data_IF_286157227233
#
_entry.id   IF_286157227233
#
_cell.length_a   1.000
_cell.length_b   1.000
_cell.length_c   1.000
_cell.angle_alpha   90.00
_cell.angle_beta   90.00
_cell.angle_gamma   90.00
#
_symmetry.space_group_name_H-M   'P 1'
#
loop_
_entity.id
_entity.type
_entity.pdbx_description
1 polymer ?
#
# COMPACT_ATOMS: atom_id res chain seq x y z
N UNK A 1 -21.19 -1.48 -22.66
CA UNK A 1 -22.69 -1.91 -23.08
C UNK A 1 -21.94 -3.22 -24.17
N UNK A 2 -23.25 -4.96 -23.67
CA UNK A 2 -22.88 -5.83 -24.49
C UNK A 2 -23.65 -6.18 -25.44
N UNK A 3 -23.46 -6.89 -26.81
CA UNK A 3 -24.36 -6.71 -27.37
C UNK A 3 -23.98 -8.20 -28.25
N UNK A 4 -24.96 -8.89 -28.33
CA UNK A 4 -24.63 -10.14 -29.20
C UNK A 4 -25.93 -10.22 -30.45
N UNK A 5 -25.29 -10.73 -31.56
CA UNK A 5 -26.03 -10.61 -32.61
C UNK A 5 -26.52 -9.78 -33.24
N UNK A 6 -28.43 -9.68 -33.33
CA UNK A 6 -29.21 -8.75 -34.02
C UNK A 6 -30.01 -7.71 -32.01
N UNK A 7 -29.48 -8.56 -31.08
CA UNK A 7 -29.96 -8.23 -29.65
C UNK A 7 -29.46 -6.89 -29.09
N UNK A 8 -30.43 -5.83 -29.15
CA UNK A 8 -29.74 -4.49 -28.47
C UNK A 8 -28.77 -4.76 -27.48
N UNK A 9 -28.18 -3.62 -27.70
CA UNK A 9 -26.52 -3.41 -26.40
C UNK A 9 -27.43 -3.53 -24.93
N UNK A 10 -27.01 -4.35 -24.07
CA UNK A 10 -27.81 -4.21 -22.38
C UNK A 10 -26.23 -4.21 -21.82
N UNK A 11 -26.72 -3.32 -20.61
CA UNK A 11 -25.08 -3.29 -19.65
C UNK A 11 -25.04 -4.31 -18.51
N UNK A 12 -24.16 -4.58 -18.82
CA UNK A 12 -23.32 -5.98 -18.13
C UNK A 12 -22.28 -5.79 -17.47
N UNK A 13 -22.59 -6.55 -16.10
CA UNK A 13 -21.39 -6.59 -15.16
C UNK A 13 -20.30 -7.02 -15.56
N UNK A 14 -18.70 -7.06 -15.78
CA UNK A 14 -18.07 -7.86 -16.83
C UNK A 14 -17.61 -8.22 -15.72
N UNK A 15 -17.02 -8.36 -14.84
CA UNK A 15 -16.28 -9.57 -13.83
C UNK A 15 -17.14 -10.59 -13.82
N UNK A 16 -18.78 -10.77 -14.42
CA UNK A 16 -19.84 -11.79 -14.04
C UNK A 16 -20.35 -12.46 -15.33
N UNK A 17 -19.37 -11.44 -16.49
CA UNK A 17 -20.14 -12.22 -17.92
C UNK A 17 -19.49 -12.95 -18.22
N UNK A 18 -19.85 -14.06 -18.60
CA UNK A 18 -18.54 -15.24 -19.65
C UNK A 18 -18.17 -14.54 -21.29
N UNK A 19 -17.43 -14.75 -21.64
CA UNK A 19 -17.25 -14.60 -23.43
C UNK A 19 -18.26 -15.57 -24.44
N UNK A 20 -18.93 -15.15 -25.36
CA UNK A 20 -19.26 -15.66 -25.93
C UNK A 20 -18.78 -15.43 -27.32
N UNK A 21 -18.94 -16.75 -28.50
CA UNK A 21 -18.54 -15.97 -29.86
C UNK A 21 -19.50 -14.64 -30.53
N UNK A 22 -18.71 -14.14 -31.41
CA UNK A 22 -19.89 -13.02 -31.79
C UNK A 22 -20.04 -11.84 -30.63
N UNK A 23 -19.83 -12.18 -29.63
CA UNK A 23 -20.26 -10.68 -28.35
C UNK A 23 -19.29 -9.69 -28.82
N UNK A 24 -19.67 -8.30 -28.93
CA UNK A 24 -19.56 -7.01 -29.11
C UNK A 24 -19.58 -6.28 -27.54
N UNK A 25 -18.19 -5.86 -27.58
CA UNK A 25 -18.58 -5.62 -26.20
C UNK A 25 -17.75 -3.50 -26.27
N UNK A 26 -18.51 -3.05 -25.99
CA UNK A 26 -18.77 -1.23 -25.86
C UNK A 26 -17.86 -0.77 -24.72
N UNK A 27 -17.17 -0.12 -24.25
CA UNK A 27 -16.81 0.27 -22.64
C UNK A 27 -17.04 1.86 -22.98
N UNK A 28 -17.34 2.28 -24.28
CA UNK A 28 -17.02 4.07 -24.61
C UNK A 28 -18.99 4.30 -25.02
N UNK A 29 -19.45 3.51 -24.55
CA UNK A 29 -21.34 4.00 -25.13
C UNK A 29 -21.69 4.80 -23.79
N UNK A 30 -22.52 5.64 -24.49
CA UNK A 30 -23.49 6.88 -23.22
C UNK A 30 -24.14 5.82 -22.12
N UNK A 31 -24.56 4.51 -22.55
CA UNK A 31 -25.07 3.63 -21.65
C UNK A 31 -23.86 3.47 -20.59
N UNK A 32 -22.76 2.96 -21.12
CA UNK A 32 -21.86 2.51 -20.09
C UNK A 32 -20.99 3.45 -19.20
N UNK A 33 -21.19 4.64 -19.80
CA UNK A 33 -20.66 6.29 -18.95
C UNK A 33 -21.62 6.56 -18.18
N UNK A 34 -23.38 6.92 -18.60
CA UNK A 34 -23.95 6.62 -17.46
C UNK A 34 -24.31 5.91 -16.10
N UNK A 35 -24.18 4.59 -16.50
CA UNK A 35 -23.92 3.58 -15.59
C UNK A 35 -22.93 3.85 -14.52
N UNK A 36 -21.85 3.84 -14.64
CA UNK A 36 -20.40 4.38 -14.28
C UNK A 36 -20.55 5.42 -12.98
N UNK A 37 -21.33 6.54 -13.57
CA UNK A 37 -21.70 7.91 -13.00
C UNK A 37 -22.56 7.13 -11.78
N UNK A 38 -23.85 6.60 -12.25
CA UNK A 38 -24.67 6.39 -11.01
C UNK A 38 -24.06 4.99 -9.77
N UNK A 39 -22.98 4.80 -10.27
CA UNK A 39 -22.37 3.37 -9.75
C UNK A 39 -21.17 4.42 -8.64
N UNK A 40 -20.93 5.47 -9.27
CA UNK A 40 -19.74 6.01 -8.17
C UNK A 40 -20.84 7.56 -7.53
N UNK A 41 -21.83 7.48 -8.09
CA UNK A 41 -22.79 8.69 -6.96
C UNK A 41 -23.11 7.64 -5.60
N UNK A 42 -23.57 6.53 -6.10
CA UNK A 42 -23.79 5.45 -4.81
C UNK A 42 -23.03 5.39 -4.06
N UNK A 43 -21.25 4.82 -4.51
CA UNK A 43 -20.08 5.09 -3.03
C UNK A 43 -20.18 6.25 -2.65
N UNK A 44 -20.54 7.39 -3.39
CA UNK A 44 -20.01 9.25 -3.10
C UNK A 44 -21.43 9.31 -1.83
N UNK A 45 -22.54 8.66 -1.43
CA UNK A 45 -23.68 8.87 -1.08
C UNK A 45 -23.04 8.98 0.53
N UNK A 46 -22.27 7.85 0.51
CA UNK A 46 -22.12 7.83 2.25
C UNK A 46 -20.58 8.05 2.35
N UNK A 47 -19.61 8.32 1.22
CA UNK A 47 -18.72 8.76 1.64
C UNK A 47 -18.37 10.01 1.87
N UNK A 48 -17.48 10.21 3.14
CA UNK A 48 -17.21 11.73 3.79
C UNK A 48 -16.39 12.28 2.81
N UNK A 49 -16.66 13.45 3.18
CA UNK A 49 -15.74 14.62 2.60
C UNK A 49 -14.01 14.59 3.04
N UNK A 50 -13.76 13.75 3.18
CA UNK A 50 -12.41 14.01 4.16
C UNK A 50 -11.13 13.66 3.39
N UNK A 51 -11.16 14.02 1.61
CA UNK A 51 -9.88 13.91 0.92
C UNK A 51 -8.75 15.06 1.60
N UNK A 52 -9.13 16.24 2.27
CA UNK A 52 -8.32 16.60 2.70
C UNK A 52 -7.56 16.37 3.79
N UNK A 53 -8.33 15.50 4.49
CA UNK A 53 -7.60 14.81 5.42
C UNK A 53 -7.68 13.21 5.58
N UNK A 54 -7.44 12.52 4.64
CA UNK A 54 -7.77 11.55 3.86
C UNK A 54 -6.03 11.64 3.56
N UNK A 55 -5.17 10.27 4.49
CA UNK A 55 -4.09 9.62 4.17
C UNK A 55 -4.10 8.89 2.26
N UNK A 56 -5.21 8.60 1.45
CA UNK A 56 -5.13 8.04 0.52
C UNK A 56 -5.31 8.45 -0.69
N UNK A 57 -5.38 10.62 -0.06
CA UNK A 57 -5.45 11.56 -1.15
C UNK A 57 -4.52 11.44 -2.38
N UNK A 58 -4.82 11.63 -3.55
CA UNK A 58 -3.74 11.84 -4.61
C UNK A 58 -3.09 9.94 -4.95
N UNK A 59 -3.79 9.13 -4.59
CA UNK A 59 -3.52 7.32 -4.67
C UNK A 59 -4.91 6.93 -4.32
N UNK A 60 -5.50 7.47 -4.36
CA UNK A 60 -7.22 6.53 -4.25
C UNK A 60 -8.37 6.58 -5.87
N UNK A 61 -8.55 5.20 -6.05
CA UNK A 61 -9.16 4.75 -6.55
C UNK A 61 -10.69 5.89 -7.28
N UNK A 62 -11.47 5.69 -6.47
CA UNK A 62 -12.44 6.48 -6.13
C UNK A 62 -12.37 7.77 -6.39
N UNK A 63 -11.39 8.19 -6.17
CA UNK A 63 -11.05 10.10 -6.60
C UNK A 63 -10.52 10.13 -7.99
N UNK A 64 -10.07 9.43 -8.16
CA UNK A 64 -9.59 9.11 -9.65
C UNK A 64 -10.73 8.68 -10.66
N UNK A 65 -11.61 7.72 -10.41
CA UNK A 65 -12.90 7.75 -11.10
C UNK A 65 -13.99 8.70 -10.79
N UNK A 66 -13.96 9.54 -9.80
CA UNK A 66 -14.83 10.26 -9.48
C UNK A 66 -14.84 11.86 -10.48
N UNK A 67 -12.90 11.78 -10.73
CA UNK A 67 -12.92 12.74 -11.69
C UNK A 67 -12.92 12.65 -13.17
N UNK A 68 -12.71 11.20 -13.47
CA UNK A 68 -12.72 10.92 -14.85
C UNK A 68 -14.47 10.93 -15.06
N UNK A 69 -14.82 10.08 -14.49
CA UNK A 69 -16.45 9.44 -15.05
C UNK A 69 -17.76 10.35 -13.89
N UNK A 70 -17.38 10.87 -12.98
CA UNK A 70 -18.50 11.45 -11.53
C UNK A 70 -18.92 12.83 -12.33
N UNK A 71 -19.78 13.24 -11.85
CA UNK A 71 -20.63 14.04 -11.35
C UNK A 71 -20.46 15.23 -10.47
N UNK A 72 -20.73 16.34 -10.93
CA UNK A 72 -20.71 17.45 -9.33
C UNK A 72 -21.68 17.42 -7.87
N UNK A 73 -22.85 16.63 -8.67
CA UNK A 73 -24.25 16.73 -7.77
C UNK A 73 -24.95 15.50 -7.76
N UNK A 74 -25.19 14.98 -6.52
CA UNK A 74 -25.74 13.85 -6.51
C UNK A 74 -27.40 14.20 -6.10
N UNK A 75 -28.03 13.04 -6.79
CA UNK A 75 -29.59 13.04 -6.38
C UNK A 75 -30.08 12.77 -5.06
N UNK A 76 -29.23 11.92 -4.00
CA UNK A 76 -29.89 11.74 -3.08
C UNK A 76 -30.19 13.12 -2.16
N UNK A 77 -31.28 13.25 -1.47
CA UNK A 77 -31.65 13.94 -0.42
C UNK A 77 -31.52 13.76 1.06
N UNK A 78 -30.89 12.58 1.12
CA UNK A 78 -30.87 12.13 2.31
C UNK A 78 -29.27 12.02 3.38
N UNK A 79 -29.86 12.78 4.59
CA UNK A 79 -28.20 12.68 5.10
C UNK A 79 -27.76 11.45 4.88
N UNK A 80 -25.73 11.78 5.23
CA UNK A 80 -24.99 10.73 5.08
C UNK A 80 -24.85 9.74 6.11
N UNK A 81 -24.55 8.79 6.49
CA UNK A 81 -24.62 7.86 7.55
C UNK A 81 -23.19 8.06 8.18
N UNK A 82 -22.86 7.83 9.66
CA UNK A 82 -22.09 7.97 10.36
C UNK A 82 -21.45 6.42 10.74
N UNK A 83 -20.24 6.27 10.96
CA UNK A 83 -19.80 4.86 11.73
C UNK A 83 -18.38 4.97 11.84
N UNK A 84 -17.61 4.06 12.84
CA UNK A 84 -16.65 4.16 13.73
C UNK A 84 -15.33 4.64 12.63
N UNK A 85 -15.19 5.81 13.18
CA UNK A 85 -13.23 6.40 12.16
C UNK A 85 -12.24 5.76 13.76
N UNK A 86 -11.15 5.88 12.85
CA UNK A 86 -9.47 5.48 13.50
C UNK A 86 -9.91 3.85 14.05
N UNK A 87 -10.72 3.45 14.07
CA UNK A 87 -10.31 1.99 14.76
C UNK A 87 -9.39 1.28 14.59
N UNK A 88 -8.22 0.74 15.35
CA UNK A 88 -7.23 0.45 15.57
C UNK A 88 -7.39 -1.53 15.30
N UNK A 89 -7.09 -1.91 14.10
CA UNK A 89 -7.42 -3.29 13.80
C UNK A 89 -6.08 -3.93 14.41
N UNK A 90 -5.02 -3.88 15.27
CA UNK A 90 -3.82 -3.98 15.69
C UNK A 90 -2.83 -2.92 15.52
N UNK A 91 -1.32 -3.37 15.66
CA UNK A 91 -0.15 -2.57 15.54
C UNK A 91 0.32 -1.74 14.53
N UNK A 92 -0.65 -2.27 12.67
CA UNK A 92 -0.33 -2.36 11.55
C UNK A 92 -0.80 -1.12 10.90
N UNK A 93 -2.48 -1.53 11.41
CA UNK A 93 -3.63 -1.18 10.84
C UNK A 93 -4.46 -0.37 11.07
N UNK A 94 -4.66 0.99 10.79
CA UNK A 94 -6.06 1.69 11.13
C UNK A 94 -7.63 1.91 10.16
N UNK A 95 -8.44 1.27 10.42
CA UNK A 95 -9.39 1.48 9.58
C UNK A 95 -10.63 2.69 9.64
N UNK A 96 -10.49 2.56 8.85
CA UNK A 96 -12.01 4.03 9.11
C UNK A 96 -13.65 4.06 7.96
N UNK A 97 -14.31 3.18 9.17
CA UNK A 97 -15.61 2.75 8.73
C UNK A 97 -16.57 3.36 7.94
N UNK A 98 -16.51 4.84 7.69
CA UNK A 98 -17.22 5.78 6.47
C UNK A 98 -16.32 5.97 5.41
N UNK A 99 -15.42 5.45 5.48
CA UNK A 99 -14.47 5.95 4.08
C UNK A 99 -14.64 4.27 3.11
N UNK A 100 -14.72 3.56 4.14
CA UNK A 100 -14.85 2.04 3.79
C UNK A 100 -15.98 1.70 2.65
N UNK A 101 -15.87 1.22 1.44
CA UNK A 101 -16.59 0.96 0.08
C UNK A 101 -17.14 -0.43 0.11
N UNK A 102 -16.91 -1.18 1.02
CA UNK A 102 -17.20 -2.39 1.31
C UNK A 102 -16.82 -3.46 0.06
N UNK A 103 -15.64 -2.97 -0.58
CA UNK A 103 -15.20 -4.06 -1.66
C UNK A 103 -14.63 -5.39 -1.31
N UNK A 104 -14.91 -5.76 -0.13
CA UNK A 104 -13.94 -6.88 0.39
C UNK A 104 -12.74 -7.26 0.02
N UNK A 105 -12.08 -6.76 -0.53
CA UNK A 105 -10.63 -7.11 -1.02
C UNK A 105 -9.63 -7.42 0.34
N UNK A 106 -9.83 -7.00 1.38
CA UNK A 106 -8.56 -6.78 2.04
C UNK A 106 -9.05 -8.11 2.99
N UNK A 107 -10.57 -8.55 3.03
CA UNK A 107 -10.92 -10.37 3.48
C UNK A 107 -10.66 -10.88 2.54
N UNK A 108 -10.35 -11.09 1.23
CA UNK A 108 -10.41 -12.41 0.37
C UNK A 108 -8.74 -12.21 0.46
N UNK A 109 -8.04 -10.97 0.68
CA UNK A 109 -6.34 -11.23 1.00
C UNK A 109 -6.21 -11.98 1.86
N UNK A 110 -7.10 -11.84 3.53
CA UNK A 110 -6.39 -13.06 4.46
C UNK A 110 -6.96 -14.05 4.27
N UNK A 111 -7.92 -14.07 3.59
CA UNK A 111 -8.25 -15.56 2.71
C UNK A 111 -7.01 -16.42 1.72
N UNK A 112 -6.73 -15.84 0.89
CA UNK A 112 -6.12 -16.28 -0.05
C UNK A 112 -4.36 -16.08 0.11
N UNK A 113 -3.66 -15.22 0.21
CA UNK A 113 -2.33 -15.06 0.45
C UNK A 113 -1.83 -15.34 2.21
N UNK A 114 -2.43 -15.42 3.41
CA UNK A 114 -0.95 -15.40 3.93
C UNK A 114 -2.68 -16.99 4.63
N UNK A 115 -3.83 -17.16 3.70
CA UNK A 115 -4.88 -18.48 4.10
C UNK A 115 -4.61 -18.19 5.82
N UNK A 116 -5.23 -17.04 6.39
CA UNK A 116 -5.59 -16.58 7.74
C UNK A 116 -6.43 -15.55 7.95
N UNK A 117 -7.75 -15.99 7.37
CA UNK A 117 -9.08 -15.46 7.52
C UNK A 117 -8.85 -14.65 8.81
N UNK A 118 -8.98 -13.28 9.24
CA UNK A 118 -8.72 -12.65 10.05
C UNK A 118 -9.85 -11.37 10.21
N UNK A 119 -9.85 -10.92 8.87
CA UNK A 119 -11.41 -10.18 8.99
C UNK A 119 -12.63 -10.66 8.06
N UNK A 120 -13.86 -10.31 8.84
CA UNK A 120 -14.68 -10.20 8.20
C UNK A 120 -15.68 -9.33 7.37
N UNK A 121 -16.80 -9.45 6.64
CA UNK A 121 -18.17 -8.23 6.84
C UNK A 121 -18.80 -8.79 7.76
N UNK A 122 -19.03 -7.86 8.63
CA UNK A 122 -20.07 -8.15 9.70
C UNK A 122 -21.28 -7.58 9.66
N UNK A 123 -22.51 -7.72 9.91
CA UNK A 123 -23.80 -7.62 9.47
C UNK A 123 -24.69 -7.70 8.58
N UNK A 124 -25.42 -6.78 8.15
CA UNK A 124 -26.13 -7.18 7.01
C UNK A 124 -26.58 -5.29 6.33
N UNK A 125 -26.61 -5.38 5.14
CA UNK A 125 -27.16 -4.15 4.31
C UNK A 125 -26.57 -3.26 4.60
N UNK A 126 -27.16 -1.92 4.87
CA UNK A 126 -26.81 -0.91 5.47
C UNK A 126 -25.58 -0.43 6.38
N UNK A 127 -26.18 -1.67 7.13
CA UNK A 127 -25.10 -1.75 8.89
C UNK A 127 -23.53 -2.68 8.62
N UNK A 128 -23.67 -3.25 7.50
CA UNK A 128 -22.23 -3.86 6.92
C UNK A 128 -20.95 -3.05 7.28
N UNK A 129 -19.93 -3.65 8.38
CA UNK A 129 -18.95 -3.10 8.27
C UNK A 129 -17.85 -4.45 8.08
N UNK A 130 -16.48 -3.55 8.06
CA UNK A 130 -15.21 -4.43 8.08
C UNK A 130 -14.84 -4.77 9.68
N UNK A 131 -14.93 -6.17 10.26
CA UNK A 131 -14.17 -6.55 11.50
C UNK A 131 -13.11 -7.15 11.09
N UNK A 132 -12.27 -7.09 12.47
CA UNK A 132 -11.77 -8.50 13.36
C UNK A 132 -12.72 -9.48 13.94
N UNK A 133 -12.30 -10.18 14.15
CA UNK A 133 -13.50 -11.51 15.10
C UNK A 133 -13.68 -11.37 16.50
N UNK A 134 -14.32 -10.89 17.15
CA UNK A 134 -14.12 -10.70 18.68
C UNK A 134 -12.79 -10.28 19.44
N UNK A 135 -12.60 -9.14 18.88
CA UNK A 135 -11.58 -7.98 19.86
C UNK A 135 -10.56 -8.71 19.69
N UNK A 136 -10.05 -9.66 18.58
CA UNK A 136 -8.59 -10.23 18.38
C UNK A 136 -8.00 -8.75 17.10
N UNK A 137 -6.58 -8.94 17.42
CA UNK A 137 -6.17 -7.47 16.78
C UNK A 137 -5.52 -8.21 15.47
N UNK A 138 -5.61 -7.72 14.09
CA UNK A 138 -4.69 -8.59 12.69
C UNK A 138 -3.13 -8.99 13.96
N UNK A 139 -2.95 -9.91 13.03
CA UNK A 139 -1.55 -10.81 13.26
C UNK A 139 -1.04 -11.27 12.03
N UNK A 140 0.50 -11.42 11.99
CA UNK A 140 1.21 -11.80 11.40
C UNK A 140 2.27 -11.00 9.81
N UNK A 141 2.77 -11.27 9.34
CA UNK A 141 3.84 -10.38 8.93
C UNK A 141 3.12 -10.07 7.71
N UNK A 142 1.91 -9.97 7.29
CA UNK A 142 1.44 -9.17 5.64
C UNK A 142 0.73 -8.47 5.82
N UNK A 143 0.14 -7.69 6.90
CA UNK A 143 -0.84 -6.64 7.44
C UNK A 143 -0.84 -5.79 6.37
N UNK A 144 0.15 -5.09 6.06
CA UNK A 144 0.17 -3.71 5.57
C UNK A 144 -0.07 -3.86 4.17
N UNK A 145 -0.19 -4.80 3.59
CA UNK A 145 -0.38 -5.30 2.21
C UNK A 145 -1.85 -4.68 1.93
N UNK A 146 -2.88 -4.87 3.20
CA UNK A 146 -4.39 -4.55 2.89
C UNK A 146 -4.19 -2.86 2.80
N UNK A 147 -3.51 -2.24 3.11
CA UNK A 147 -3.85 -0.56 2.76
C UNK A 147 -3.23 -0.36 1.73
N UNK A 148 -2.21 -1.28 1.06
CA UNK A 148 -1.98 -1.17 -0.40
C UNK A 148 -3.27 -1.04 -1.22
N UNK A 149 -3.56 -1.99 -1.07
CA UNK A 149 -4.80 -3.13 -1.93
C UNK A 149 -6.01 -2.46 -1.75
N UNK A 150 -6.34 -1.46 -0.60
CA UNK A 150 -7.74 -0.68 0.03
C UNK A 150 -7.74 0.39 -1.39
N UNK A 151 -8.80 0.78 -1.82
CA UNK A 151 -8.86 1.37 -3.39
C UNK A 151 -9.03 2.62 -2.71
N UNK A 152 -9.53 2.67 -1.09
CA UNK A 152 -10.00 4.35 -0.85
C UNK A 152 -9.14 4.37 0.22
N UNK A 153 -9.12 5.58 1.43
CA UNK A 153 -8.15 5.95 2.51
C UNK A 153 -9.57 5.24 3.68
N UNK A 154 -9.76 3.72 3.77
CA UNK A 154 -10.08 3.06 4.98
C UNK A 154 -9.22 3.04 5.68
N UNK A 155 -8.36 1.60 4.90
CA UNK A 155 -7.70 1.01 5.86
C UNK A 155 -6.11 1.89 5.54
N UNK A 156 -5.81 2.62 6.56
CA UNK A 156 -4.28 3.05 6.13
C UNK A 156 -2.97 2.40 7.49
N UNK A 157 -1.88 2.66 6.77
CA UNK A 157 -0.76 1.83 7.64
C UNK A 157 -0.46 3.20 9.00
N UNK A 158 -0.38 2.93 10.43
CA UNK A 158 -0.24 3.39 11.00
C UNK A 158 1.32 4.74 11.28
N UNK A 159 2.03 3.74 10.95
CA UNK A 159 3.90 4.33 10.62
C UNK A 159 3.50 5.65 9.36
N UNK A 160 2.80 5.43 8.69
CA UNK A 160 2.98 6.19 7.70
C UNK A 160 1.87 7.40 7.59
N UNK A 161 0.78 7.36 8.21
CA UNK A 161 -0.76 7.97 8.66
C UNK A 161 0.10 9.64 8.83
N UNK A 162 -0.60 10.55 7.97
CA UNK A 162 -0.14 11.99 8.21
C UNK A 162 1.14 12.17 8.38
N UNK A 163 1.83 11.29 7.76
CA UNK A 163 3.72 11.90 7.39
C UNK A 163 3.85 12.74 6.50
N UNK A 164 3.17 12.16 4.71
CA UNK A 164 3.48 13.19 3.79
C UNK A 164 2.14 12.54 2.92
N UNK A 165 2.36 13.95 1.99
CA UNK A 165 1.36 13.76 0.73
C UNK A 165 1.59 13.09 -0.04
N UNK A 166 0.83 12.26 -0.91
CA UNK A 166 1.98 11.10 -2.15
C UNK A 166 2.76 12.09 -3.11
N UNK A 167 1.63 13.09 -3.16
CA UNK A 167 2.39 14.20 -4.18
C UNK A 167 3.55 14.75 -3.82
N UNK A 168 4.21 14.62 -2.78
CA UNK A 168 5.57 15.07 -1.96
C UNK A 168 6.40 13.77 -2.30
N UNK A 169 6.24 12.92 -2.77
CA UNK A 169 7.17 12.00 -2.44
C UNK A 169 7.59 11.28 -3.89
N UNK A 170 8.75 11.49 -3.68
CA UNK A 170 9.80 10.67 -5.03
C UNK A 170 9.78 9.17 -4.78
N UNK A 171 9.18 8.56 -5.96
CA UNK A 171 9.19 7.16 -6.13
C UNK A 171 10.74 6.94 -6.62
N UNK A 172 11.04 5.61 -5.72
CA UNK A 172 12.47 5.19 -7.00
C UNK A 172 12.18 3.42 -6.89
N UNK A 173 12.61 2.86 -7.82
CA UNK A 173 12.26 1.23 -7.70
C UNK A 173 13.91 0.68 -7.34
N UNK A 174 13.89 -0.36 -5.96
CA UNK A 174 14.40 -0.69 -5.46
C UNK A 174 14.35 -2.72 -5.21
N UNK A 175 15.28 -2.73 -4.11
CA UNK A 175 14.95 -4.41 -3.72
C UNK A 175 14.97 -3.98 -2.57
N UNK A 176 14.51 -4.79 -1.76
CA UNK A 176 14.37 -4.78 -0.34
C UNK A 176 15.70 -5.57 0.46
N UNK A 177 16.26 -4.58 1.48
CA UNK A 177 17.52 -4.85 2.10
C UNK A 177 17.45 -6.25 3.10
N UNK A 178 16.04 -6.12 3.70
CA UNK A 178 15.75 -7.19 4.82
C UNK A 178 16.28 -8.50 4.68
N UNK A 179 15.86 -9.04 4.12
CA UNK A 179 16.18 -10.95 3.62
C UNK A 179 16.90 -11.09 2.46
N UNK A 180 17.49 -12.69 2.32
CA UNK A 180 17.79 -12.96 1.21
C UNK A 180 16.70 -12.81 0.08
N UNK A 181 15.61 -12.86 0.39
CA UNK A 181 14.20 -13.27 -0.60
C UNK A 181 14.63 -11.91 -1.60
N UNK A 182 15.29 -10.80 -1.27
CA UNK A 182 15.35 -9.32 -2.12
C UNK A 182 13.98 -9.06 -2.75
N UNK A 183 12.77 -8.65 -2.27
CA UNK A 183 11.43 -8.46 -2.72
C UNK A 183 11.99 -7.13 -3.40
N UNK A 184 11.52 -6.90 -4.54
CA UNK A 184 11.15 -5.78 -5.38
C UNK A 184 10.29 -4.94 -5.30
N UNK A 185 10.84 -3.73 -4.27
CA UNK A 185 10.12 -2.23 -3.76
C UNK A 185 10.14 -1.34 -4.81
N UNK A 186 9.44 -0.21 -4.39
CA UNK A 186 9.41 1.26 -4.37
C UNK A 186 9.60 1.92 -3.22
N UNK A 187 10.90 2.33 -2.96
CA UNK A 187 11.25 3.67 -2.16
C UNK A 187 10.35 4.91 -2.00
N UNK A 188 9.51 5.35 -1.60
CA UNK A 188 9.24 6.81 -1.30
C UNK A 188 9.85 7.50 -0.48
N UNK A 189 10.11 8.45 -0.81
CA UNK A 189 11.68 9.43 -0.18
C UNK A 189 10.87 10.63 -0.28
N UNK A 190 10.95 11.95 0.51
CA UNK A 190 10.09 13.19 1.20
C UNK A 190 11.10 13.73 0.30
N UNK A 191 11.15 15.13 -0.27
CA UNK A 191 11.72 16.17 -0.89
C UNK A 191 12.37 16.51 0.44
N UNK A 192 13.68 15.73 0.12
CA UNK A 192 15.07 16.68 1.18
C UNK A 192 15.35 15.40 1.54
N UNK A 193 15.28 13.74 1.27
CA UNK A 193 15.85 12.82 1.76
C UNK A 193 15.14 11.69 2.40
N UNK A 194 14.43 12.32 3.41
CA UNK A 194 13.43 10.94 4.63
C UNK A 194 12.85 9.93 3.54
N UNK A 195 13.27 8.64 3.95
CA UNK A 195 12.45 7.64 3.54
C UNK A 195 11.03 7.66 4.55
N UNK A 196 10.01 8.02 3.63
CA UNK A 196 8.89 7.83 4.32
C UNK A 196 8.12 6.40 4.47
N UNK A 197 8.49 5.61 3.46
CA UNK A 197 7.68 3.94 3.17
C UNK A 197 8.19 3.09 2.25
N UNK A 198 8.10 2.18 1.97
CA UNK A 198 8.74 1.01 1.36
C UNK A 198 7.27 0.46 0.66
N UNK A 199 7.05 0.33 -0.50
CA UNK A 199 6.00 -0.49 -1.34
C UNK A 199 6.63 -1.68 -2.14
N UNK A 200 5.45 -2.70 -1.61
CA UNK A 200 5.98 -3.65 -3.17
C UNK A 200 5.75 -2.96 -4.57
N UNK A 201 6.61 -3.94 -5.10
CA UNK A 201 6.27 -3.63 -6.91
C UNK A 201 6.22 -4.44 -7.36
N UNK A 202 5.93 -5.50 -8.17
CA UNK A 202 5.54 -6.16 -8.48
C UNK A 202 6.54 -7.32 -9.88
N UNK A 203 7.10 -8.04 -8.72
CA UNK A 203 7.88 -9.20 -9.36
C UNK A 203 7.50 -10.82 -9.32
N UNK A 204 6.86 -11.23 -10.62
CA UNK A 204 6.31 -12.62 -10.58
C UNK A 204 7.53 -13.38 -9.92
N UNK A 205 8.41 -13.28 -10.65
CA UNK A 205 9.74 -14.27 -9.88
C UNK A 205 10.16 -14.08 -8.59
N UNK A 206 9.98 -13.57 -7.59
CA UNK A 206 10.59 -12.75 -6.44
C UNK A 206 9.18 -12.87 -5.49
N UNK A 207 8.27 -12.03 -5.38
CA UNK A 207 7.53 -11.20 -4.27
C UNK A 207 6.01 -11.68 -4.79
N UNK A 208 6.38 -11.45 -6.46
CA UNK A 208 4.85 -11.46 -7.22
C UNK A 208 4.16 -9.80 -6.72
N UNK A 209 3.19 -9.71 -6.15
CA UNK A 209 2.47 -8.43 -5.66
C UNK A 209 2.64 -8.03 -4.11
N UNK A 210 3.23 -8.79 -3.40
CA UNK A 210 2.94 -8.29 -1.80
C UNK A 210 4.48 -8.22 -1.18
N UNK A 211 4.41 -8.00 -0.14
CA UNK A 211 6.00 -8.04 0.78
C UNK A 211 5.33 -8.16 2.08
N UNK A 212 6.61 -8.46 3.33
CA UNK A 212 6.27 -8.41 4.63
C UNK A 212 6.23 -7.14 5.48
N UNK A 213 5.87 -7.39 6.34
CA UNK A 213 5.86 -6.23 7.40
C UNK A 213 7.17 -5.27 7.99
N UNK A 214 7.71 -6.62 8.17
CA UNK A 214 9.28 -6.76 8.67
C UNK A 214 10.21 -5.89 7.36
N UNK A 215 10.36 -6.54 6.21
CA UNK A 215 10.86 -5.82 5.26
C UNK A 215 9.96 -3.90 4.74
N UNK A 216 8.76 -4.10 4.78
CA UNK A 216 8.28 -2.70 4.22
C UNK A 216 8.56 -1.41 5.78
N UNK A 217 8.74 -1.88 6.99
CA UNK A 217 9.10 -1.09 7.92
C UNK A 217 10.57 -1.27 8.25
N UNK A 218 11.74 -2.14 7.25
CA UNK A 218 13.01 -2.02 7.35
C UNK A 218 13.77 -0.78 7.07
N UNK A 219 13.18 0.43 6.93
CA UNK A 219 14.25 1.92 6.70
C UNK A 219 14.09 2.79 7.62
N UNK A 220 14.03 2.38 8.82
CA UNK A 220 13.98 2.98 10.01
C UNK A 220 15.45 3.24 10.48
N UNK A 221 16.39 2.31 9.78
CA UNK A 221 17.70 2.46 10.08
C UNK A 221 18.13 3.21 9.24
N UNK A 222 18.19 3.63 7.65
CA UNK A 222 17.95 4.54 6.80
C UNK A 222 18.10 6.34 6.99
N UNK A 223 17.26 6.09 8.06
CA UNK A 223 16.89 7.26 8.64
C UNK A 223 17.43 7.48 10.16
N UNK A 224 18.12 6.76 10.69
CA UNK A 224 18.40 6.98 12.39
C UNK A 224 19.43 8.04 12.01
N UNK A 225 19.35 8.95 13.37
CA UNK A 225 20.48 10.06 13.69
C UNK A 225 21.90 9.55 13.63
N UNK A 226 21.76 8.31 14.07
CA UNK A 226 23.09 7.44 14.47
C UNK A 226 23.87 6.91 13.36
N UNK A 227 23.45 6.99 12.32
CA UNK A 227 23.63 6.26 11.24
C UNK A 227 25.14 6.60 10.87
N UNK A 228 26.40 5.98 10.37
CA UNK A 228 27.31 6.10 10.13
C UNK A 228 27.40 6.58 8.46
N UNK A 229 28.18 8.32 8.71
CA UNK A 229 27.69 8.92 7.25
C UNK A 229 29.31 8.72 6.77
N UNK A 230 30.53 8.76 7.73
CA UNK A 230 31.57 8.82 7.31
C UNK A 230 32.38 7.53 7.83
N UNK A 231 33.82 6.91 7.28
CA UNK A 231 35.04 6.24 7.87
C UNK A 231 34.91 6.16 9.24
N UNK A 232 34.93 5.11 9.94
CA UNK A 232 35.39 5.36 11.52
C UNK A 232 36.75 5.15 11.20
N UNK A 233 37.81 5.83 12.09
CA UNK A 233 39.48 4.63 11.79
C UNK A 233 39.65 4.99 13.43
N UNK A 234 40.17 4.10 14.09
CA UNK A 234 41.22 4.02 15.83
C UNK A 234 41.63 4.61 15.19
N UNK A 235 42.04 5.76 16.58
CA UNK A 235 42.80 6.25 16.72
C UNK A 235 43.13 6.69 18.25
N UNK A 236 44.16 5.63 18.63
CA UNK A 236 44.32 5.33 19.97
C UNK A 236 43.35 4.44 20.89
N UNK A 237 42.31 4.94 21.56
CA UNK A 237 41.26 4.41 21.98
C UNK A 237 40.37 4.77 21.81
N UNK A 238 39.67 5.44 20.99
CA UNK A 238 38.75 5.98 20.45
C UNK A 238 38.50 6.15 19.01
N UNK A 239 37.37 6.45 18.45
CA UNK A 239 36.85 5.72 16.59
C UNK A 239 36.87 7.70 16.69
N UNK A 240 37.95 8.31 15.50
CA UNK A 240 38.02 9.12 15.06
C UNK A 240 37.01 9.25 13.51
N UNK A 241 36.73 10.19 13.02
CA UNK A 241 35.65 9.88 11.45
C UNK A 241 36.82 10.59 10.83
N UNK A 242 36.75 9.79 9.47
CA UNK A 242 38.43 9.92 8.17
C UNK A 242 37.57 9.85 7.00
N UNK A 243 38.08 10.02 6.30
CA UNK A 243 37.66 9.83 4.59
C UNK A 243 37.81 8.29 3.93
N UNK A 244 36.60 8.11 2.97
CA UNK A 244 36.53 6.62 2.75
C UNK A 244 38.00 6.29 2.52
N UNK A 245 38.70 7.12 1.64
CA UNK A 245 40.11 7.10 1.27
C UNK A 245 41.46 6.48 2.40
N UNK A 246 41.03 7.44 3.62
CA UNK A 246 41.63 7.05 4.76
C UNK A 246 41.65 5.84 5.37
N UNK A 247 39.63 5.85 5.22
CA UNK A 247 39.61 4.44 5.76
C UNK A 247 40.02 3.33 5.54
N UNK A 248 40.17 2.74 4.15
CA UNK A 248 40.42 1.82 2.25
C UNK A 248 41.88 1.79 2.89
N UNK A 249 43.06 3.03 3.44
CA UNK A 249 43.98 2.78 3.61
C UNK A 249 44.50 2.33 4.41
N UNK A 250 44.00 2.52 5.57
CA UNK A 250 43.92 1.73 7.12
C UNK A 250 43.40 0.53 7.34
N UNK A 251 42.48 0.31 6.00
CA UNK A 251 42.11 -1.81 6.26
C UNK A 251 43.07 -2.30 5.33
N UNK A 252 43.95 -1.75 4.09
CA UNK A 252 44.89 -1.92 3.83
C UNK A 252 46.04 -2.38 4.39
N UNK A 253 46.24 -1.52 5.21
CA UNK A 253 47.83 -1.67 6.07
C UNK A 253 47.30 -2.64 7.26
N UNK A 254 46.24 -2.64 7.84
CA UNK A 254 46.03 -4.34 9.14
C UNK A 254 46.05 -5.44 7.72
N UNK A 255 45.69 -5.20 6.64
CA UNK A 255 45.90 -6.41 5.89
C UNK A 255 46.86 -6.98 5.49
N UNK A 256 47.89 -5.82 5.36
CA UNK A 256 49.28 -5.91 4.53
C UNK A 256 50.51 -6.62 6.08
N UNK A 257 50.10 -5.98 7.31
CA UNK A 257 50.32 -6.27 8.69
C UNK A 257 50.17 -7.75 9.11
N UNK A 258 49.27 -8.94 8.67
CA UNK A 258 48.46 -9.63 9.33
C UNK A 258 48.69 -10.88 8.31
N UNK A 259 49.38 -11.87 8.44
CA UNK A 259 49.31 -12.64 7.36
C UNK A 259 48.08 -13.39 7.22
N UNK A 260 47.11 -13.83 8.16
CA UNK A 260 45.79 -14.47 8.28
C UNK A 260 44.43 -13.44 8.53
N UNK A 261 43.69 -13.35 7.86
CA UNK A 261 42.39 -12.52 7.93
C UNK A 261 41.33 -13.46 8.00
N UNK A 262 40.04 -13.34 9.05
CA UNK A 262 39.11 -13.88 9.03
C UNK A 262 37.87 -12.82 8.70
N UNK A 263 37.40 -13.16 7.74
CA UNK A 263 36.78 -12.44 7.01
C UNK A 263 35.04 -12.66 7.36
N UNK A 264 34.05 -11.79 8.53
CA UNK A 264 32.54 -12.09 9.46
C UNK A 264 31.81 -11.31 8.25
N UNK A 265 30.88 -11.56 7.76
CA UNK A 265 29.96 -11.29 6.74
C UNK A 265 28.58 -11.18 6.99
N UNK A 266 27.60 -10.65 7.18
CA UNK A 266 26.34 -10.85 7.12
C UNK A 266 25.62 -11.00 6.08
N UNK A 267 24.65 -11.98 5.96
CA UNK A 267 23.99 -12.15 4.61
C UNK A 267 23.15 -11.19 3.79
N UNK A 268 23.53 -9.89 5.24
CA UNK A 268 22.77 -8.44 4.57
C UNK A 268 23.78 -7.70 3.89
N UNK A 269 25.08 -7.83 3.72
CA UNK A 269 26.02 -7.38 3.38
C UNK A 269 26.10 -7.07 1.37
#
# INVERSE_FOLDING_TARGET
EVQQGQTPGRVMVACRTYPAEGMVVNTESEKSHATRRECLEFLLKNHPLDCPICDKAGECDLQDYTYQEGQSTGRSKEGRRHAEKRHSLGDVIVLDQERCVLCSRCVRFFEEVPKKAQLTVSNLGSRSVISTFADRPLTGNYQGNIADLCPVGALTLKKFRFQARVWNLVKQASTCPECSRGCSIQVEVLRGGEVKRFRPRENKAVNGWWMCDTGRFAFDHVNAPNRLANALVRSGHALAEASIEDGLAAVRALLDAHADALFVASPFC
#
